data_IF_152876182586
#
_entry.id   IF_152876182586
#
_cell.length_a   1.000
_cell.length_b   1.000
_cell.length_c   1.000
_cell.angle_alpha   90.00
_cell.angle_beta   90.00
_cell.angle_gamma   90.00
#
_symmetry.space_group_name_H-M   'P 1'
#
loop_
_entity.id
_entity.type
_entity.pdbx_description
1 polymer ?
#
# COMPACT_ATOMS: atom_id res chain seq x y z
N UNK A 1 15.14 15.91 -5.22
CA UNK A 1 14.43 14.68 -5.85
C UNK A 1 15.40 13.71 -5.01
N UNK A 2 15.20 12.74 -4.19
CA UNK A 2 15.64 11.86 -3.04
C UNK A 2 15.27 10.17 -3.84
N UNK A 3 16.05 9.29 -3.47
CA UNK A 3 16.45 7.85 -3.69
C UNK A 3 15.15 7.17 -4.21
N UNK A 4 14.05 7.43 -2.81
CA UNK A 4 12.86 6.58 -2.95
C UNK A 4 12.06 7.50 -4.26
N UNK A 5 11.94 8.49 -4.70
CA UNK A 5 11.52 9.15 -6.29
C UNK A 5 12.04 8.57 -7.45
N UNK A 6 13.20 8.51 -7.68
CA UNK A 6 13.86 8.16 -8.10
C UNK A 6 13.63 6.22 -8.63
N UNK A 7 13.34 5.72 -7.25
CA UNK A 7 12.47 4.55 -7.75
C UNK A 7 11.36 4.16 -8.10
N UNK A 8 10.72 5.03 -7.89
CA UNK A 8 9.12 5.16 -7.96
C UNK A 8 9.05 5.55 -9.76
N UNK A 9 10.23 6.57 -9.94
CA UNK A 9 9.77 7.19 -11.61
C UNK A 9 10.78 5.84 -12.43
N UNK A 10 11.32 4.92 -12.11
CA UNK A 10 11.69 3.78 -12.36
C UNK A 10 10.84 2.86 -12.87
N UNK A 11 9.73 2.75 -12.31
CA UNK A 11 9.21 1.37 -11.82
C UNK A 11 7.97 1.95 -12.96
N UNK A 12 7.44 3.15 -12.45
CA UNK A 12 6.67 4.10 -13.26
C UNK A 12 6.91 4.02 -15.06
N UNK A 13 8.02 4.14 -15.13
CA UNK A 13 8.67 4.03 -16.60
C UNK A 13 8.76 2.51 -17.26
N UNK A 14 9.03 1.41 -16.24
CA UNK A 14 8.71 0.04 -16.53
C UNK A 14 7.48 -0.02 -16.44
N UNK A 15 6.15 0.30 -16.01
CA UNK A 15 5.34 -0.22 -16.07
C UNK A 15 4.32 0.18 -17.53
N UNK A 16 4.83 1.23 -18.00
CA UNK A 16 4.22 1.54 -19.67
C UNK A 16 4.39 0.22 -20.42
N UNK A 17 5.33 -0.72 -20.18
CA UNK A 17 5.49 -2.17 -20.28
C UNK A 17 5.19 -3.11 -20.04
N UNK A 18 4.83 -2.92 -18.47
CA UNK A 18 4.54 -3.78 -18.03
C UNK A 18 3.27 -3.04 -16.66
N UNK A 19 2.30 -2.98 -17.13
CA UNK A 19 1.35 -2.67 -16.17
C UNK A 19 0.84 -3.20 -14.85
N UNK A 20 0.95 -4.18 -14.31
CA UNK A 20 1.24 -5.05 -13.24
C UNK A 20 2.30 -5.49 -12.58
N UNK A 21 3.40 -4.56 -12.79
CA UNK A 21 4.27 -4.06 -11.77
C UNK A 21 3.99 -2.69 -10.91
N UNK A 22 3.46 -1.75 -11.51
CA UNK A 22 2.83 -0.78 -10.32
C UNK A 22 2.04 -1.55 -10.19
N UNK A 23 1.12 -2.16 -10.54
CA UNK A 23 -0.04 -2.45 -9.35
C UNK A 23 -0.12 -3.28 -8.10
N UNK A 24 1.09 -4.67 -8.72
CA UNK A 24 1.57 -5.15 -7.31
C UNK A 24 2.25 -4.89 -6.41
N UNK A 25 3.41 -3.76 -6.69
CA UNK A 25 4.76 -3.37 -6.46
C UNK A 25 4.62 -1.93 -5.43
N UNK A 26 3.15 -1.50 -5.82
CA UNK A 26 3.24 -0.23 -5.34
C UNK A 26 1.48 -0.35 -4.98
N UNK A 27 0.33 -0.43 -5.31
CA UNK A 27 -1.07 0.07 -5.60
C UNK A 27 -1.98 -0.84 -4.86
N UNK A 28 -1.47 -2.54 -5.05
CA UNK A 28 -1.66 -3.82 -3.94
C UNK A 28 -1.17 -3.22 -2.24
N UNK A 29 0.05 -3.22 -2.18
CA UNK A 29 0.54 -2.79 -0.90
C UNK A 29 0.09 -1.50 -0.10
N UNK A 30 -0.38 -0.29 -0.86
CA UNK A 30 -0.84 0.74 -0.36
C UNK A 30 -2.57 0.16 0.27
N UNK A 31 -3.32 -0.19 -1.01
CA UNK A 31 -4.44 -0.94 -0.52
C UNK A 31 -4.22 -1.73 0.67
N UNK A 32 -3.46 -2.72 0.96
CA UNK A 32 -3.13 -3.45 1.82
C UNK A 32 -2.89 -2.65 3.16
N UNK A 33 -2.20 -1.74 3.57
CA UNK A 33 -1.83 -0.85 4.37
C UNK A 33 -3.45 0.05 4.65
N UNK A 34 -3.84 0.46 3.80
CA UNK A 34 -5.07 1.43 4.08
C UNK A 34 -6.14 0.64 4.88
N UNK A 35 -6.46 -1.06 3.92
CA UNK A 35 -7.07 -1.61 5.21
C UNK A 35 -6.78 -1.89 6.37
N UNK A 36 -5.62 -2.54 6.68
CA UNK A 36 -5.20 -2.73 7.78
C UNK A 36 -4.81 -1.23 8.73
N UNK A 37 -4.55 -0.01 8.56
CA UNK A 37 -4.56 0.87 9.73
C UNK A 37 -6.16 0.88 10.08
N UNK A 38 -7.03 1.24 8.48
CA UNK A 38 -8.75 1.65 8.90
C UNK A 38 -9.42 0.47 9.75
N UNK A 39 -8.93 -0.60 9.54
CA UNK A 39 -9.44 -1.53 10.86
C UNK A 39 -8.85 -1.16 11.77
N UNK A 40 -7.24 -1.37 12.74
CA UNK A 40 -7.02 -1.16 14.01
C UNK A 40 -7.13 0.56 14.66
N UNK A 41 -8.17 1.06 13.36
CA UNK A 41 -8.19 2.58 13.60
C UNK A 41 -9.65 2.77 14.29
N UNK A 42 -10.52 1.78 13.61
CA UNK A 42 -12.14 1.28 13.79
C UNK A 42 -12.12 0.32 15.37
N UNK A 43 -11.14 0.13 16.09
CA UNK A 43 -10.81 -0.55 17.01
C UNK A 43 -10.60 -0.39 18.69
N UNK A 44 -9.73 1.45 17.97
CA UNK A 44 -9.13 1.88 19.29
C UNK A 44 -9.57 3.54 18.89
N UNK A 45 -9.36 4.07 20.41
CA UNK A 45 -9.78 5.97 19.97
C UNK A 45 -8.94 6.47 19.55
N UNK A 46 -7.67 6.04 19.30
CA UNK A 46 -6.27 6.61 18.58
C UNK A 46 -5.54 5.99 18.21
N UNK A 47 -5.01 6.22 17.36
CA UNK A 47 -3.33 5.56 16.72
C UNK A 47 -2.52 6.22 16.01
N UNK A 48 -1.28 5.87 16.31
CA UNK A 48 0.00 6.37 15.73
C UNK A 48 0.53 5.14 14.40
N UNK A 49 0.96 5.63 13.19
CA UNK A 49 0.95 4.84 12.49
C UNK A 49 2.50 5.30 11.59
N UNK A 50 3.29 4.83 11.36
CA UNK A 50 4.62 5.55 10.96
C UNK A 50 5.07 4.38 9.90
N UNK A 51 4.35 5.14 8.54
CA UNK A 51 4.73 5.00 7.04
C UNK A 51 6.04 5.33 5.94
N UNK A 52 6.12 4.78 5.18
CA UNK A 52 7.66 4.89 4.30
C UNK A 52 6.36 5.99 3.48
N UNK A 53 7.62 7.45 3.30
CA UNK A 53 6.81 8.54 2.33
C UNK A 53 6.30 7.80 1.31
N UNK A 54 6.94 6.91 0.19
CA UNK A 54 6.31 6.32 -1.03
C UNK A 54 4.78 6.07 -0.68
N UNK A 55 4.64 5.44 0.28
CA UNK A 55 3.03 5.01 0.57
C UNK A 55 2.01 5.83 1.02
N UNK A 56 2.21 7.40 1.21
CA UNK A 56 1.81 7.98 1.98
C UNK A 56 0.43 8.53 1.43
N UNK A 57 0.56 9.01 0.13
CA UNK A 57 -0.50 9.45 -0.84
C UNK A 57 -1.55 8.30 -1.69
N UNK A 58 -0.77 7.19 -1.31
CA UNK A 58 -1.51 5.24 -1.93
C UNK A 58 -2.50 5.36 -0.93
N UNK A 59 -2.15 5.36 0.56
CA UNK A 59 -2.59 5.01 2.03
C UNK A 59 -3.81 5.94 2.11
N UNK A 60 -3.63 7.18 1.82
CA UNK A 60 -4.49 8.25 1.74
C UNK A 60 -5.79 8.31 0.97
N UNK A 61 -5.33 7.57 -0.16
CA UNK A 61 -6.65 7.66 -1.44
C UNK A 61 -7.21 6.20 -1.41
N UNK A 62 -6.52 4.83 -0.43
CA UNK A 62 -7.23 3.94 -0.36
C UNK A 62 -7.89 3.96 1.26
N UNK A 63 -8.05 5.09 1.91
CA UNK A 63 -7.91 5.02 3.54
C UNK A 63 -10.06 4.32 3.63
N UNK A 64 -10.89 4.61 2.79
CA UNK A 64 -12.43 4.36 3.03
C UNK A 64 -12.52 3.42 1.84
N UNK A 65 -11.37 2.49 1.32
CA UNK A 65 -11.99 1.93 0.22
C UNK A 65 -12.88 0.75 0.73
N UNK A 66 -13.65 -0.29 0.37
CA UNK A 66 -14.18 -1.50 0.62
C UNK A 66 -12.95 -2.21 0.15
N UNK A 67 -11.99 -3.03 0.99
CA UNK A 67 -10.89 -4.02 0.29
C UNK A 67 -11.01 -5.56 0.42
N UNK A 68 -11.52 -6.17 -0.81
CA UNK A 68 -11.64 -7.53 -0.85
C UNK A 68 -10.47 -8.25 -0.40
N UNK A 69 -10.18 -8.19 0.58
CA UNK A 69 -8.79 -9.03 0.91
C UNK A 69 -9.73 -10.39 0.94
N UNK A 70 -8.94 -11.55 -0.37
CA UNK A 70 -9.53 -12.26 -0.61
C UNK A 70 -8.35 -12.89 0.86
N UNK A 71 -8.85 -14.06 1.15
CA UNK A 71 -7.94 -14.98 2.76
C UNK A 71 -6.88 -15.69 2.73
N UNK A 72 -6.38 -15.55 1.15
CA UNK A 72 -5.25 -16.35 0.40
C UNK A 72 -4.02 -15.80 0.71
N UNK A 73 -4.03 -14.42 1.10
CA UNK A 73 -2.27 -13.82 1.24
C UNK A 73 -1.62 -13.77 2.23
N UNK A 74 -2.79 -14.15 3.28
CA UNK A 74 -2.74 -13.90 4.52
C UNK A 74 -2.39 -15.06 5.76
N UNK A 75 -1.45 -16.39 4.45
CA UNK A 75 -0.68 -17.47 5.04
C UNK A 75 0.79 -17.02 5.26
N UNK A 76 1.35 -15.90 4.78
CA UNK A 76 2.85 -15.52 4.69
C UNK A 76 3.21 -15.06 5.58
N UNK A 77 2.53 -14.22 6.78
CA UNK A 77 3.12 -13.24 7.86
C UNK A 77 2.74 -14.13 9.05
N UNK A 78 3.02 -15.08 9.33
CA UNK A 78 2.79 -15.79 10.02
C UNK A 78 4.07 -17.08 10.94
N UNK A 79 4.92 -16.49 10.27
CA UNK A 79 6.55 -17.56 10.64
C UNK A 79 7.01 -16.43 11.71
#
# INVERSE_FOLDING_TARGET
MNDVDILTLVIQEMSKEFPSLMDTLVHERDKYMACMLSRVASEHSSIVAVVGRGHLQGIIKNWNQPIKISSQSLSILSS
#
